data_IF_606338594586
#
_entry.id   IF_606338594586
#
_cell.length_a   1.000
_cell.length_b   1.000
_cell.length_c   1.000
_cell.angle_alpha   90.00
_cell.angle_beta   90.00
_cell.angle_gamma   90.00
#
_symmetry.space_group_name_H-M   'P 1'
#
loop_
_entity.id
_entity.type
_entity.pdbx_description
1 polymer ?
#
# COMPACT_ATOMS: atom_id res chain seq x y z
N UNK A 1 8.74 7.65 94.17
CA UNK A 1 9.00 8.78 92.85
C UNK A 1 9.55 9.74 93.24
N UNK A 2 10.91 9.80 92.47
CA UNK A 2 11.93 10.58 93.47
C UNK A 2 12.25 11.44 91.98
N UNK A 3 11.86 12.76 92.78
CA UNK A 3 11.29 13.93 91.37
C UNK A 3 12.82 14.65 91.34
N UNK A 4 14.05 14.05 91.54
CA UNK A 4 15.27 14.28 90.98
C UNK A 4 15.87 13.55 89.97
N UNK A 5 15.05 13.17 89.16
CA UNK A 5 15.72 11.97 88.12
C UNK A 5 15.95 13.29 86.91
N UNK A 6 16.97 13.18 86.76
CA UNK A 6 17.22 13.76 84.92
C UNK A 6 16.84 13.24 84.16
N UNK A 7 15.78 14.13 83.28
CA UNK A 7 15.05 13.34 82.18
C UNK A 7 16.19 13.64 80.88
N UNK A 8 16.17 12.26 80.53
CA UNK A 8 17.59 11.69 79.58
C UNK A 8 17.41 12.23 78.50
N UNK A 9 18.56 13.16 77.84
CA UNK A 9 18.26 13.77 76.38
C UNK A 9 17.82 13.18 75.44
N UNK A 10 16.64 13.29 74.91
CA UNK A 10 16.31 12.72 73.98
C UNK A 10 16.83 12.60 72.33
N UNK A 11 18.02 11.70 72.49
CA UNK A 11 18.66 11.55 71.11
C UNK A 11 18.00 11.98 70.03
N UNK A 12 18.93 13.09 68.89
CA UNK A 12 17.90 13.18 67.80
C UNK A 12 17.90 12.15 67.04
N UNK A 13 16.98 11.78 66.73
CA UNK A 13 16.71 10.93 65.91
C UNK A 13 16.76 11.42 64.37
N UNK A 14 17.94 10.33 63.87
CA UNK A 14 18.89 10.64 62.75
C UNK A 14 18.11 10.73 61.17
N UNK A 15 18.56 12.26 60.64
CA UNK A 15 17.93 12.45 59.76
C UNK A 15 17.25 11.14 58.73
N UNK A 16 18.61 9.90 58.40
CA UNK A 16 18.49 9.44 57.66
C UNK A 16 17.70 8.13 58.23
N UNK A 17 17.12 8.10 59.38
CA UNK A 17 16.10 7.17 59.96
C UNK A 17 15.15 7.93 59.75
N UNK A 18 14.47 9.04 59.91
CA UNK A 18 13.61 9.29 59.32
C UNK A 18 12.98 9.12 57.65
N UNK A 19 13.90 9.66 57.00
CA UNK A 19 14.14 9.05 55.26
C UNK A 19 13.21 7.38 55.50
N UNK A 20 14.27 6.71 55.69
CA UNK A 20 14.05 4.77 55.70
C UNK A 20 12.16 5.07 56.33
N UNK A 21 12.25 5.31 57.54
CA UNK A 21 10.48 5.58 57.85
C UNK A 21 9.25 5.90 56.96
N UNK A 22 9.72 6.98 56.51
CA UNK A 22 8.94 7.76 55.10
C UNK A 22 8.35 7.05 54.23
N UNK A 23 9.51 5.88 53.54
CA UNK A 23 9.68 5.28 52.78
C UNK A 23 8.68 4.16 52.82
N UNK A 24 8.15 3.89 54.34
CA UNK A 24 7.29 2.91 54.07
C UNK A 24 5.80 2.88 54.66
N UNK A 25 5.51 4.56 54.76
CA UNK A 25 3.85 4.67 54.62
C UNK A 25 3.41 4.02 53.21
N UNK A 26 1.50 3.73 53.90
CA UNK A 26 0.67 3.31 52.82
C UNK A 26 0.15 4.34 52.00
N UNK A 27 1.19 5.57 51.86
CA UNK A 27 0.61 6.23 51.11
C UNK A 27 1.61 6.54 50.13
N UNK A 28 3.23 6.28 50.37
CA UNK A 28 4.32 6.11 49.88
C UNK A 28 4.11 5.03 48.77
N UNK A 29 3.64 3.86 49.34
CA UNK A 29 3.29 2.58 48.66
C UNK A 29 2.01 2.58 47.35
N UNK A 30 1.06 3.23 48.35
CA UNK A 30 0.01 2.91 46.96
C UNK A 30 0.19 4.36 45.64
N UNK A 31 1.43 5.11 45.79
CA UNK A 31 1.50 6.35 45.12
C UNK A 31 2.52 5.67 44.30
N UNK A 32 3.77 4.69 44.77
CA UNK A 32 4.60 3.83 44.14
C UNK A 32 3.92 2.72 42.98
N UNK A 33 2.99 2.44 43.59
CA UNK A 33 1.89 0.97 42.82
C UNK A 33 1.19 1.88 41.58
N UNK A 34 0.42 3.17 41.54
CA UNK A 34 0.15 4.09 40.80
C UNK A 34 1.06 4.22 40.04
N UNK A 35 1.94 4.58 39.92
CA UNK A 35 3.14 5.03 39.42
C UNK A 35 3.46 3.91 38.44
N UNK A 36 4.06 2.85 39.33
CA UNK A 36 3.93 1.09 38.45
C UNK A 36 3.26 1.09 37.17
N UNK A 37 1.75 0.80 37.90
CA UNK A 37 0.77 0.62 37.28
C UNK A 37 0.40 1.58 35.77
N UNK A 38 0.01 3.02 35.91
CA UNK A 38 0.72 4.18 34.81
C UNK A 38 1.56 3.66 34.06
N UNK A 39 2.69 3.57 34.74
CA UNK A 39 4.16 2.94 33.50
C UNK A 39 3.92 2.03 32.70
N UNK A 40 3.27 1.05 33.66
CA UNK A 40 2.86 -0.15 32.53
C UNK A 40 1.92 0.08 31.36
N UNK A 41 0.68 1.17 31.77
CA UNK A 41 -0.29 1.38 30.78
C UNK A 41 0.41 1.89 29.66
N UNK A 42 1.31 2.98 30.12
CA UNK A 42 1.86 3.78 28.95
C UNK A 42 2.76 3.18 27.86
N UNK A 43 3.54 2.07 28.64
CA UNK A 43 4.32 1.54 27.79
C UNK A 43 3.19 0.73 26.88
N UNK A 44 2.46 -0.25 27.20
CA UNK A 44 1.85 -0.96 26.46
C UNK A 44 1.14 0.15 25.55
N UNK A 45 1.03 1.41 25.62
CA UNK A 45 0.00 2.20 24.34
C UNK A 45 1.68 2.94 23.58
N UNK A 46 2.25 2.77 24.22
CA UNK A 46 3.53 3.66 23.63
C UNK A 46 4.43 2.50 22.50
N UNK A 47 4.73 1.83 22.73
CA UNK A 47 5.01 0.52 22.03
C UNK A 47 4.29 0.42 20.44
N UNK A 48 2.77 0.08 20.29
CA UNK A 48 2.39 -0.24 19.27
C UNK A 48 2.09 1.68 18.38
N UNK A 49 2.09 2.61 19.21
CA UNK A 49 2.23 3.90 18.57
C UNK A 49 4.16 4.53 17.91
N UNK A 50 4.71 3.94 18.88
CA UNK A 50 6.16 3.93 18.34
C UNK A 50 6.78 3.20 17.38
N UNK A 51 6.00 2.27 17.08
CA UNK A 51 6.21 0.80 16.23
C UNK A 51 5.31 1.54 15.09
N UNK A 52 4.06 1.78 14.68
CA UNK A 52 3.75 2.80 13.39
C UNK A 52 4.57 3.46 13.07
N UNK A 53 4.71 4.83 14.18
CA UNK A 53 5.26 5.91 13.34
C UNK A 53 6.91 5.94 13.08
N UNK A 54 7.52 4.42 13.79
CA UNK A 54 8.62 4.61 13.53
C UNK A 54 9.03 2.94 12.09
N UNK A 55 7.84 2.41 12.03
CA UNK A 55 7.69 1.04 11.05
C UNK A 55 8.02 1.38 9.84
N UNK A 56 7.77 2.48 9.34
CA UNK A 56 7.94 2.55 7.90
C UNK A 56 9.79 3.35 7.81
N UNK A 57 10.40 3.58 8.74
CA UNK A 57 12.01 4.10 8.23
C UNK A 57 12.59 2.87 8.89
N UNK A 58 12.11 1.62 9.46
CA UNK A 58 12.80 0.21 9.82
C UNK A 58 12.22 -0.68 8.81
N UNK A 59 11.14 -0.31 7.94
CA UNK A 59 10.75 -1.18 6.90
C UNK A 59 12.04 -1.58 5.68
N UNK A 60 11.87 -3.12 6.00
CA UNK A 60 12.81 -3.65 4.76
C UNK A 60 12.02 -2.98 3.53
N UNK A 61 13.33 -2.79 2.74
CA UNK A 61 13.01 -2.51 1.33
C UNK A 61 12.59 -2.72 0.45
N UNK A 62 10.95 -2.84 0.12
CA UNK A 62 11.19 -3.04 -1.56
C UNK A 62 9.95 -4.53 -1.96
N UNK A 63 8.83 -4.66 -1.73
CA UNK A 63 8.09 -5.29 -3.10
C UNK A 63 7.80 -4.12 -4.20
N UNK A 64 8.68 -3.60 -3.92
CA UNK A 64 8.95 -2.47 -5.62
C UNK A 64 9.55 -2.63 -6.63
N UNK A 65 10.43 -4.13 -6.42
CA UNK A 65 11.15 -5.16 -7.26
C UNK A 65 10.42 -6.22 -7.76
N UNK A 66 9.50 -6.80 -6.85
CA UNK A 66 9.23 -7.76 -6.69
C UNK A 66 7.93 -8.29 -7.88
N UNK A 67 8.68 -9.15 -9.21
CA UNK A 67 8.24 -9.82 -9.97
C UNK A 67 7.21 -11.00 -9.85
N UNK A 68 6.26 -10.85 -10.18
CA UNK A 68 5.11 -12.25 -9.98
C UNK A 68 4.92 -12.49 -11.11
N UNK A 69 4.64 -14.08 -11.10
CA UNK A 69 4.64 -15.11 -12.53
C UNK A 69 2.92 -14.73 -12.86
N UNK A 70 2.49 -14.56 -13.85
CA UNK A 70 1.05 -14.42 -14.15
C UNK A 70 0.19 -15.85 -14.80
N UNK A 71 1.54 -16.57 -15.10
CA UNK A 71 1.04 -17.62 -16.36
C UNK A 71 1.76 -17.53 -17.10
N UNK A 72 1.69 -18.92 -17.99
CA UNK A 72 2.17 -19.35 -19.15
C UNK A 72 1.90 -18.17 -20.55
N UNK A 73 2.75 -18.02 -21.30
CA UNK A 73 2.12 -16.96 -22.84
C UNK A 73 1.22 -17.89 -23.11
N UNK A 74 0.92 -18.86 -23.31
CA UNK A 74 -0.09 -20.35 -23.53
C UNK A 74 -0.87 -19.63 -23.48
N UNK A 75 -1.22 -19.50 -22.17
CA UNK A 75 -2.92 -19.30 -21.45
C UNK A 75 -3.30 -18.05 -21.59
N UNK A 76 -2.68 -17.06 -22.64
CA UNK A 76 -3.13 -16.02 -23.22
C UNK A 76 -3.26 -15.96 -24.90
N UNK A 77 -4.28 -16.07 -25.23
CA UNK A 77 -4.41 -16.11 -26.76
C UNK A 77 -4.32 -14.76 -27.48
N UNK A 78 -3.85 -14.87 -28.54
CA UNK A 78 -3.64 -13.35 -29.44
C UNK A 78 -4.74 -12.48 -29.69
N UNK A 79 -4.46 -11.51 -29.58
CA UNK A 79 -5.92 -10.11 -29.80
C UNK A 79 -6.84 -10.30 -28.36
N UNK A 80 -7.10 -11.42 -27.56
CA UNK A 80 -7.70 -11.94 -26.86
C UNK A 80 -7.07 -10.40 -25.09
N UNK A 81 -8.12 -10.16 -24.72
CA UNK A 81 -8.59 -9.76 -22.89
C UNK A 81 -8.53 -10.87 -21.85
N UNK A 82 -8.35 -10.99 -20.95
CA UNK A 82 -8.29 -12.15 -20.42
C UNK A 82 -8.23 -12.02 -18.52
N UNK A 83 -9.14 -11.93 -17.94
CA UNK A 83 -8.98 -11.69 -16.43
C UNK A 83 -7.70 -12.90 -15.54
N UNK A 84 -6.63 -12.66 -15.22
CA UNK A 84 -5.55 -13.43 -14.55
C UNK A 84 -5.63 -12.91 -13.20
N UNK A 85 -5.30 -13.51 -12.35
CA UNK A 85 -4.76 -13.50 -10.48
C UNK A 85 -3.22 -13.37 -10.03
N UNK A 86 -3.20 -12.90 -9.08
CA UNK A 86 -1.20 -13.18 -8.83
C UNK A 86 -1.43 -12.48 -7.11
N UNK A 87 -0.96 -13.85 -6.67
CA UNK A 87 -0.91 -13.34 -5.37
C UNK A 87 0.05 -11.69 -4.90
N UNK A 88 -0.65 -10.95 -4.41
CA UNK A 88 0.09 -9.96 -3.83
C UNK A 88 1.76 -10.65 -2.82
N UNK A 89 3.05 -9.83 -3.19
CA UNK A 89 4.63 -10.38 -2.55
C UNK A 89 4.02 -9.19 -1.30
N UNK A 90 3.40 -8.97 -0.79
CA UNK A 90 3.26 -8.11 0.64
C UNK A 90 2.35 -8.98 1.54
N UNK A 91 1.61 -10.00 0.66
CA UNK A 91 0.76 -10.30 2.14
C UNK A 91 1.27 -11.20 3.33
N UNK A 92 0.33 -11.53 4.34
CA UNK A 92 0.68 -12.30 5.00
C UNK A 92 0.17 -13.31 5.03
N UNK A 93 -0.08 -14.69 6.02
CA UNK A 93 -0.89 -15.48 6.10
C UNK A 93 -2.78 -15.06 6.74
N UNK A 94 -2.59 -14.09 7.46
CA UNK A 94 -3.47 -13.75 7.97
C UNK A 94 -4.82 -12.96 6.99
N UNK A 95 -4.02 -12.45 5.49
CA UNK A 95 -4.59 -11.95 4.32
C UNK A 95 -5.87 -12.66 3.70
N UNK A 96 -5.51 -14.04 4.06
CA UNK A 96 -6.72 -15.37 3.01
C UNK A 96 -6.65 -14.76 1.52
N UNK A 97 -8.34 -14.53 1.14
CA UNK A 97 -8.15 -14.44 -0.24
C UNK A 97 -7.73 -13.11 -0.58
N UNK A 98 -8.34 -12.16 0.51
CA UNK A 98 -7.79 -10.62 -0.16
C UNK A 98 -6.35 -10.02 -0.82
N UNK A 99 -5.83 -11.34 -0.43
CA UNK A 99 -3.83 -11.43 -0.74
C UNK A 99 -4.10 -11.33 -2.72
N UNK A 100 -5.28 -12.19 -2.93
CA UNK A 100 -5.23 -12.55 -4.63
C UNK A 100 -5.64 -11.32 -5.49
N UNK A 101 -4.75 -10.71 -5.87
CA UNK A 101 -5.15 -9.86 -7.01
C UNK A 101 -5.59 -9.91 -8.31
N UNK A 102 -6.86 -9.46 -8.91
CA UNK A 102 -7.14 -9.51 -10.06
C UNK A 102 -6.42 -8.47 -11.04
N UNK A 103 -6.10 -9.09 -12.45
CA UNK A 103 -5.69 -7.89 -13.34
C UNK A 103 -6.15 -8.48 -14.60
N UNK A 104 -6.21 -7.47 -15.56
CA UNK A 104 -6.37 -7.24 -16.92
C UNK A 104 -5.20 -7.96 -17.41
N UNK A 105 -5.32 -9.13 -18.34
CA UNK A 105 -4.35 -9.28 -19.35
C UNK A 105 -4.84 -9.11 -20.99
N UNK A 106 -4.24 -8.26 -21.77
CA UNK A 106 -3.83 -8.37 -22.83
C UNK A 106 -3.26 -8.66 -24.02
N UNK A 107 -3.23 -9.79 -24.25
CA UNK A 107 -2.26 -10.27 -25.64
C UNK A 107 -2.38 -9.48 -26.91
N UNK A 108 -1.32 -8.61 -27.12
CA UNK A 108 -1.88 -7.51 -28.34
C UNK A 108 -1.19 -8.42 -29.62
N UNK A 109 -0.22 -8.83 -29.69
CA UNK A 109 0.40 -9.76 -30.98
C UNK A 109 1.79 -10.21 -30.44
N UNK A 110 1.89 -11.67 -30.26
CA UNK A 110 3.59 -12.44 -30.82
C UNK A 110 3.57 -12.27 -28.93
N UNK A 111 4.81 -11.24 -28.60
CA UNK A 111 5.38 -11.15 -27.20
C UNK A 111 4.41 -9.50 -26.83
N UNK A 112 3.58 -8.92 -27.63
CA UNK A 112 3.34 -7.54 -27.11
C UNK A 112 2.22 -8.08 -26.42
N UNK A 113 2.62 -7.69 -24.65
CA UNK A 113 1.43 -7.62 -23.82
C UNK A 113 1.08 -6.09 -23.18
N UNK A 114 -0.15 -6.60 -22.85
CA UNK A 114 -0.21 -5.02 -21.61
C UNK A 114 -1.64 -5.45 -20.46
N UNK A 115 -0.81 -5.36 -19.52
CA UNK A 115 -1.37 -5.74 -18.39
C UNK A 115 -2.08 -4.25 -16.87
N UNK A 116 -3.45 -4.29 -17.05
CA UNK A 116 -4.08 -3.30 -16.46
C UNK A 116 -4.43 -3.76 -15.40
N UNK A 117 -4.53 -3.22 -14.20
CA UNK A 117 -5.07 -2.89 -12.72
C UNK A 117 -6.62 -2.96 -13.01
N UNK A 118 -7.08 -4.40 -11.94
CA UNK A 118 -8.54 -3.65 -12.19
C UNK A 118 -9.59 -2.58 -11.82
N UNK A 119 -8.55 -1.86 -10.91
CA UNK A 119 -9.14 -0.39 -10.10
C UNK A 119 -9.11 0.81 -11.56
N UNK A 120 -10.30 1.09 -11.35
CA UNK A 120 -11.30 2.37 -11.94
C UNK A 120 -10.49 3.32 -11.77
N UNK A 121 -9.56 4.14 -13.29
CA UNK A 121 -8.81 5.43 -12.46
C UNK A 121 -9.69 6.73 -12.03
N UNK A 122 -10.76 6.52 -11.93
CA UNK A 122 -11.96 7.59 -10.76
C UNK A 122 -11.23 7.62 -9.31
N UNK A 123 -12.28 6.38 -8.68
CA UNK A 123 -12.11 6.04 -7.13
C UNK A 123 -11.92 4.43 -7.01
N UNK A 124 -11.67 3.62 -8.09
CA UNK A 124 -10.73 2.50 -8.07
C UNK A 124 -11.60 0.91 -8.01
N UNK A 125 -13.34 1.80 -8.41
CA UNK A 125 -13.87 0.66 -8.37
C UNK A 125 -13.28 -0.80 -9.74
N UNK A 126 -13.71 -1.49 -9.29
CA UNK A 126 -13.26 -2.71 -10.22
C UNK A 126 -14.26 -2.92 -11.70
N UNK A 127 -13.29 -2.34 -12.67
CA UNK A 127 -13.57 -2.62 -14.39
C UNK A 127 -13.88 -3.72 -14.40
N UNK A 128 -14.94 -3.86 -15.92
CA UNK A 128 -15.20 -5.45 -16.61
C UNK A 128 -15.12 -4.94 -17.84
N UNK A 129 -14.02 -6.06 -18.35
CA UNK A 129 -14.25 -6.19 -19.81
C UNK A 129 -15.70 -6.81 -20.33
N UNK A 130 -15.63 -6.26 -21.57
CA UNK A 130 -16.74 -6.61 -22.54
C UNK A 130 -16.21 -7.14 -23.93
N UNK A 131 -16.17 -8.03 -24.23
CA UNK A 131 -15.49 -8.32 -25.74
C UNK A 131 -16.10 -7.90 -26.93
N UNK A 132 -17.79 -7.94 -26.99
CA UNK A 132 -18.41 -7.34 -27.83
C UNK A 132 -18.25 -5.93 -28.78
N UNK A 133 -18.17 -4.86 -27.09
CA UNK A 133 -17.74 -3.44 -27.29
C UNK A 133 -16.11 -3.66 -27.48
N UNK A 134 -15.74 -4.46 -26.84
CA UNK A 134 -14.08 -4.05 -26.42
C UNK A 134 -13.59 -2.67 -26.14
N UNK A 135 -14.66 -3.12 -24.54
CA UNK A 135 -14.45 -1.87 -23.75
C UNK A 135 -14.22 -2.26 -22.36
N UNK A 136 -13.20 -1.83 -21.42
CA UNK A 136 -13.88 -1.50 -19.75
C UNK A 136 -14.72 -0.57 -19.25
N UNK A 137 -15.71 -1.33 -18.81
CA UNK A 137 -16.79 -0.55 -18.19
C UNK A 137 -16.35 -0.79 -16.73
N UNK A 138 -16.63 0.64 -16.10
CA UNK A 138 -16.60 0.87 -14.85
C UNK A 138 -18.32 0.86 -14.02
N UNK A 139 -18.85 0.08 -13.53
CA UNK A 139 -19.58 -0.23 -12.76
C UNK A 139 -20.82 1.02 -11.58
N UNK A 140 -19.47 1.75 -11.61
CA UNK A 140 -19.98 2.68 -10.19
C UNK A 140 -20.37 3.61 -10.66
N UNK A 141 -19.50 4.64 -11.68
CA UNK A 141 -19.89 5.73 -12.10
C UNK A 141 -19.94 5.92 -13.96
N UNK A 142 -19.90 4.60 -14.08
CA UNK A 142 -20.03 4.74 -15.87
C UNK A 142 -18.24 5.17 -16.92
N UNK A 143 -17.57 4.85 -16.24
CA UNK A 143 -15.89 5.24 -16.60
C UNK A 143 -15.87 4.22 -17.55
N UNK A 144 -15.68 4.61 -18.72
CA UNK A 144 -15.30 3.65 -19.85
C UNK A 144 -13.54 3.91 -20.57
N UNK A 145 -13.54 2.62 -20.81
CA UNK A 145 -12.15 2.39 -21.33
C UNK A 145 -11.83 1.98 -22.77
N UNK A 146 -11.17 2.30 -23.80
CA UNK A 146 -10.79 1.33 -24.70
C UNK A 146 -10.10 0.20 -24.91
N UNK A 147 -9.99 -0.75 -25.43
CA UNK A 147 -9.07 -2.45 -24.86
C UNK A 147 -7.77 -2.10 -25.19
N UNK A 148 -6.75 -0.79 -25.14
CA UNK A 148 -5.56 -0.14 -24.68
C UNK A 148 -5.74 0.12 -23.36
N UNK A 149 -6.73 0.06 -22.57
CA UNK A 149 -6.37 0.89 -21.47
C UNK A 149 -6.67 2.80 -21.81
N UNK A 150 -6.80 2.98 -22.82
CA UNK A 150 -7.33 4.35 -22.60
C UNK A 150 -8.54 4.89 -22.35
N UNK A 151 -8.62 5.87 -21.67
CA UNK A 151 -9.81 6.72 -21.16
C UNK A 151 -10.90 6.84 -22.72
N UNK A 152 -11.90 6.12 -22.59
CA UNK A 152 -13.26 6.69 -23.48
C UNK A 152 -14.07 7.47 -23.14
N UNK A 153 -14.41 7.48 -22.06
CA UNK A 153 -15.29 8.05 -21.43
C UNK A 153 -15.77 8.19 -20.20
N UNK A 154 -16.82 9.61 -19.47
CA UNK A 154 -17.10 8.95 -18.12
C UNK A 154 -15.64 10.01 -17.34
N UNK A 155 -16.32 10.08 -15.79
CA UNK A 155 -15.55 10.79 -14.62
C UNK A 155 -14.31 10.50 -14.58
N UNK A 156 -13.45 9.39 -15.13
CA UNK A 156 -11.88 9.24 -14.74
C UNK A 156 -11.46 10.13 -15.64
N UNK A 157 -10.33 10.56 -15.63
CA UNK A 157 -9.38 11.79 -15.94
C UNK A 157 -8.36 11.03 -16.74
N UNK A 158 -7.90 10.10 -16.45
CA UNK A 158 -7.32 9.36 -17.22
C UNK A 158 -7.40 7.71 -17.47
N UNK A 159 -6.33 7.20 -18.24
CA UNK A 159 -6.74 5.71 -18.74
C UNK A 159 -6.80 4.88 -17.34
N UNK A 160 -6.67 3.24 -17.55
CA UNK A 160 -6.62 2.20 -16.44
C UNK A 160 -4.79 2.36 -16.20
N UNK A 161 -4.72 1.87 -15.23
CA UNK A 161 -3.21 1.56 -14.56
C UNK A 161 -2.53 0.43 -15.41
N UNK A 162 -1.09 0.51 -15.77
CA UNK A 162 -0.44 -0.75 -16.63
C UNK A 162 0.54 -0.70 -15.67
N UNK A 163 0.48 -2.20 -15.07
CA UNK A 163 1.70 -2.57 -14.82
C UNK A 163 2.83 -2.68 -15.56
N UNK A 164 4.05 -2.55 -15.27
CA UNK A 164 5.48 -2.88 -15.59
C UNK A 164 5.42 -4.74 -15.53
N UNK A 165 5.41 -5.42 -16.90
CA UNK A 165 6.15 -6.50 -17.08
C UNK A 165 7.39 -7.00 -17.97
N UNK A 166 7.15 -8.31 -18.08
CA UNK A 166 8.09 -8.51 -19.02
C UNK A 166 7.96 -10.15 -19.08
N UNK A 167 8.57 -10.53 -19.99
CA UNK A 167 8.63 -12.10 -20.67
C UNK A 167 9.84 -13.09 -20.11
N UNK A 168 9.93 -13.92 -19.27
CA UNK A 168 11.02 -14.58 -19.16
C UNK A 168 10.48 -16.16 -19.15
N UNK A 169 11.58 -17.01 -19.77
CA UNK A 169 11.24 -18.83 -19.72
C UNK A 169 9.87 -18.35 -20.02
N UNK A 170 9.15 -17.90 -20.85
CA UNK A 170 8.15 -18.28 -21.58
C UNK A 170 6.97 -18.42 -20.45
N UNK A 171 6.90 -17.23 -19.67
CA UNK A 171 6.22 -17.26 -18.55
C UNK A 171 6.24 -14.94 -18.95
N UNK A 172 4.89 -14.57 -18.41
CA UNK A 172 4.63 -13.20 -18.14
C UNK A 172 4.51 -13.27 -16.65
N UNK A 173 5.33 -11.85 -16.27
CA UNK A 173 5.93 -11.73 -15.42
C UNK A 173 5.48 -9.84 -15.36
N UNK A 174 4.97 -10.10 -13.70
CA UNK A 174 4.42 -8.11 -14.01
C UNK A 174 5.21 -7.52 -12.45
N UNK A 175 5.73 -6.46 -12.34
CA UNK A 175 6.19 -5.81 -11.28
C UNK A 175 5.18 -5.76 -10.42
N UNK A 176 4.66 -6.26 -9.31
CA UNK A 176 3.52 -6.40 -8.09
C UNK A 176 3.74 -5.69 -7.30
N UNK A 177 5.09 -5.02 -7.06
CA UNK A 177 4.87 -4.21 -5.44
C UNK A 177 4.38 -2.85 -5.78
N UNK A 178 4.31 -2.27 -7.07
CA UNK A 178 3.86 -1.08 -6.80
C UNK A 178 2.48 -1.40 -7.07
N UNK A 179 1.55 -0.70 -6.25
CA UNK A 179 -0.18 -0.53 -6.12
C UNK A 179 -0.48 0.54 -7.35
N UNK A 180 -0.58 0.50 -8.51
CA UNK A 180 -1.04 1.58 -9.30
C UNK A 180 -2.22 2.66 -8.30
N UNK A 181 -1.50 4.05 -7.80
CA UNK A 181 -2.12 4.71 -7.22
C UNK A 181 -2.77 6.07 -7.86
N UNK A 182 -3.40 7.41 -7.06
CA UNK A 182 -3.50 8.66 -7.83
C UNK A 182 -2.20 9.07 -8.14
N UNK A 183 -1.22 8.64 -7.18
CA UNK A 183 0.00 9.59 -7.00
C UNK A 183 0.98 9.10 -8.21
N UNK A 184 0.75 7.86 -8.59
CA UNK A 184 1.82 7.17 -9.69
C UNK A 184 1.72 7.84 -10.62
N UNK A 185 2.93 8.39 -10.78
CA UNK A 185 3.69 9.00 -11.69
C UNK A 185 2.94 8.19 -12.98
N UNK A 186 2.69 8.96 -14.24
CA UNK A 186 2.33 8.51 -15.38
C UNK A 186 3.11 7.65 -15.82
N UNK A 187 2.88 6.27 -16.11
CA UNK A 187 4.14 5.56 -16.50
C UNK A 187 4.53 6.02 -17.97
N UNK A 188 5.55 6.10 -18.21
CA UNK A 188 6.46 6.67 -18.75
C UNK A 188 5.72 5.50 -20.27
N UNK A 189 5.21 6.59 -20.99
CA UNK A 189 4.82 6.17 -22.60
C UNK A 189 5.39 4.54 -23.06
N UNK A 190 4.98 3.25 -23.10
CA UNK A 190 5.59 2.83 -23.93
C UNK A 190 6.12 3.36 -24.80
N UNK A 191 7.53 3.46 -25.64
CA UNK A 191 7.80 3.97 -26.87
C UNK A 191 7.44 3.81 -27.91
N UNK A 192 6.67 4.10 -28.39
CA UNK A 192 5.10 4.36 -29.81
C UNK A 192 6.21 3.90 -31.39
N UNK A 193 7.74 2.90 -30.82
CA UNK A 193 8.28 2.50 -31.83
C UNK A 193 7.78 1.37 -32.51
N UNK A 194 6.52 0.69 -32.05
CA UNK A 194 6.09 -0.82 -32.36
C UNK A 194 4.69 -0.98 -32.98
N UNK A 195 3.82 0.63 -33.01
CA UNK A 195 2.82 0.46 -33.53
C UNK A 195 2.61 0.59 -34.89
N UNK A 196 3.89 0.51 -35.63
CA UNK A 196 3.60 1.31 -37.15
C UNK A 196 2.89 -0.03 -37.58
N UNK A 197 2.78 -0.74 -37.40
CA UNK A 197 1.35 -2.42 -38.36
C UNK A 197 0.20 -2.59 -37.57
N UNK A 198 -0.01 -1.64 -36.70
CA UNK A 198 -1.92 -2.08 -36.50
C UNK A 198 -2.83 -1.21 -37.25
N UNK A 199 -4.09 -2.01 -37.68
CA UNK A 199 -4.57 -1.20 -38.86
C UNK A 199 -5.12 -0.19 -38.05
N UNK A 200 -5.65 1.32 -38.33
CA UNK A 200 -5.88 2.28 -37.57
C UNK A 200 -7.58 2.05 -36.96
N UNK A 201 -7.97 1.94 -35.82
CA UNK A 201 -8.94 2.70 -35.14
C UNK A 201 -8.65 3.73 -34.81
N UNK A 202 -8.30 4.70 -35.66
CA UNK A 202 -8.35 6.57 -34.77
C UNK A 202 -9.59 6.34 -34.01
N UNK A 203 -9.41 6.98 -32.52
CA UNK A 203 -10.31 8.12 -31.95
C UNK A 203 -10.01 9.27 -32.61
N UNK A 204 -10.56 10.66 -32.39
CA UNK A 204 -10.26 11.78 -33.03
C UNK A 204 -8.66 12.36 -31.42
N UNK A 205 -7.56 12.65 -32.32
CA UNK A 205 -6.32 13.03 -31.73
C UNK A 205 -7.04 14.28 -30.33
N UNK A 206 -8.01 14.17 -29.41
CA UNK A 206 -7.52 15.80 -28.24
C UNK A 206 -6.65 15.65 -27.48
N UNK A 207 -5.50 15.69 -27.64
CA UNK A 207 -4.56 15.17 -27.05
C UNK A 207 -4.96 16.82 -25.18
N UNK A 208 -5.05 15.84 -24.46
CA UNK A 208 -5.44 16.48 -23.06
C UNK A 208 -4.31 16.27 -22.35
N UNK A 209 -3.42 17.58 -23.02
CA UNK A 209 -1.92 17.60 -21.82
C UNK A 209 -2.59 17.68 -20.58
N UNK A 210 -2.26 16.76 -19.56
CA UNK A 210 -2.46 17.09 -18.23
C UNK A 210 -1.57 17.92 -17.91
N UNK A 211 -1.67 18.96 -17.06
CA UNK A 211 -0.81 20.04 -16.70
C UNK A 211 0.29 19.36 -15.33
N UNK A 212 0.07 17.91 -14.78
CA UNK A 212 0.90 17.55 -14.19
C UNK A 212 2.37 16.84 -14.74
N UNK A 213 1.86 16.54 -15.96
CA UNK A 213 3.14 15.79 -16.29
C UNK A 213 4.09 16.23 -16.93
N UNK A 214 4.54 17.91 -17.36
CA UNK A 214 5.68 18.71 -17.67
C UNK A 214 6.22 18.12 -18.51
N UNK A 215 5.94 17.35 -19.67
CA UNK A 215 6.38 17.38 -21.01
C UNK A 215 5.43 16.95 -21.69
N UNK A 216 4.64 18.09 -22.63
CA UNK A 216 4.42 18.05 -23.56
C UNK A 216 5.47 19.44 -24.63
N UNK A 217 6.52 18.65 -24.98
CA UNK A 217 7.51 19.41 -25.79
C UNK A 217 7.12 19.19 -27.35
N UNK A 218 6.61 20.07 -28.03
CA UNK A 218 6.15 20.46 -29.54
C UNK A 218 6.46 19.69 -30.45
#
# INVERSE_FOLDING_TARGET
MDPNQPIAPEQPVDEATRIRQAGHSRRAFLFKLSLALNGVVGAVMAVPIIGYLFGPATGKKSAEETWVDLGSLADFPEGETRLATFRNPITTAWDGQTGDIPCWVRRVSGTTFQVFAINCAHLGCPVRWFSESKLFLCPCHGGAYYQDGSRASGPPERGLFEYEHKIAADKLLISAGKMPTLAAKCASKPQLTQIANAPPVQPPAEEICEPRCGSCQS
#
